data_IF_281963644065
#
_entry.id   IF_281963644065
#
_cell.length_a   1.000
_cell.length_b   1.000
_cell.length_c   1.000
_cell.angle_alpha   90.00
_cell.angle_beta   90.00
_cell.angle_gamma   90.00
#
_symmetry.space_group_name_H-M   'P 1'
#
loop_
_entity.id
_entity.type
_entity.pdbx_description
1 polymer ?
#
# COMPACT_ATOMS: atom_id res chain seq x y z
N UNK A 1 16.30 9.60 -3.76
CA UNK A 1 15.91 9.61 -4.81
C UNK A 1 14.36 10.42 -4.65
N UNK A 2 13.23 9.98 -3.70
CA UNK A 2 11.80 10.77 -3.32
C UNK A 2 12.37 11.99 -2.89
N UNK A 3 13.29 11.90 -1.54
CA UNK A 3 13.36 13.10 -1.17
C UNK A 3 13.31 14.85 -2.32
N UNK A 4 13.36 14.77 -3.30
CA UNK A 4 13.38 15.80 -4.19
C UNK A 4 12.52 15.56 -4.93
N UNK A 5 11.39 15.11 -4.51
CA UNK A 5 9.98 15.52 -5.22
C UNK A 5 9.31 16.43 -4.97
N UNK A 6 8.77 17.15 -5.89
CA UNK A 6 7.82 18.62 -5.78
C UNK A 6 6.52 18.13 -5.91
N UNK A 7 5.66 18.20 -5.00
CA UNK A 7 3.90 17.62 -5.19
C UNK A 7 3.82 18.96 -5.97
N UNK A 8 2.85 18.98 -6.92
CA UNK A 8 1.81 19.88 -7.52
C UNK A 8 0.70 19.70 -7.20
N UNK A 9 -0.30 18.61 -7.54
CA UNK A 9 -1.96 18.95 -6.93
C UNK A 9 -2.11 17.53 -6.53
N UNK A 10 -3.48 17.04 -5.63
CA UNK A 10 -3.79 15.67 -5.96
C UNK A 10 -4.91 15.41 -7.13
N UNK A 11 -4.55 15.09 -8.05
CA UNK A 11 -5.28 13.95 -9.12
C UNK A 11 -6.62 12.68 -8.64
N UNK A 12 -7.54 13.38 -8.93
CA UNK A 12 -8.85 12.39 -9.39
C UNK A 12 -9.25 12.02 -7.78
N UNK A 13 -8.74 12.58 -6.64
CA UNK A 13 -8.85 12.27 -5.18
C UNK A 13 -8.39 10.69 -5.54
N UNK A 14 -7.49 10.52 -5.80
CA UNK A 14 -7.01 8.96 -5.94
C UNK A 14 -5.55 9.30 -5.85
N UNK A 15 -4.44 10.08 -6.76
CA UNK A 15 -3.22 10.46 -6.97
C UNK A 15 -2.41 11.46 -6.57
N UNK A 16 -1.68 11.85 -6.33
CA UNK A 16 -0.49 12.96 -6.25
C UNK A 16 0.24 12.67 -7.32
N UNK A 17 -0.12 14.04 -7.88
CA UNK A 17 1.02 14.58 -8.84
C UNK A 17 1.85 15.31 -8.78
N UNK A 18 3.59 14.29 -8.95
CA UNK A 18 5.04 14.92 -8.25
C UNK A 18 5.74 15.57 -9.45
N UNK A 19 6.41 16.08 -9.59
CA UNK A 19 7.51 16.43 -10.09
C UNK A 19 9.09 15.82 -9.39
N UNK A 20 9.97 14.87 -10.22
CA UNK A 20 10.67 14.39 -9.45
C UNK A 20 12.34 14.62 -10.86
N UNK A 21 13.32 15.12 -10.26
CA UNK A 21 14.55 15.68 -11.01
C UNK A 21 15.15 14.39 -11.42
N UNK A 22 15.20 13.83 -12.14
CA UNK A 22 16.35 12.99 -12.92
C UNK A 22 18.01 13.47 -13.02
N UNK A 23 18.33 14.72 -12.80
CA UNK A 23 19.39 14.82 -13.11
C UNK A 23 20.06 15.76 -11.93
N UNK A 24 21.05 14.80 -11.65
CA UNK A 24 22.60 15.04 -10.32
C UNK A 24 23.17 16.37 -10.78
N UNK A 25 22.71 17.29 -10.92
CA UNK A 25 23.93 18.55 -11.32
C UNK A 25 23.61 19.86 -10.23
N UNK A 26 24.87 20.57 -10.41
CA UNK A 26 24.87 21.48 -9.10
C UNK A 26 24.37 22.69 -9.17
N UNK A 27 23.82 23.01 -10.42
CA UNK A 27 23.23 24.21 -10.50
C UNK A 27 21.79 24.58 -10.28
N UNK A 28 21.24 25.41 -9.02
CA UNK A 28 20.16 25.62 -8.33
C UNK A 28 19.04 25.96 -8.89
N UNK A 29 18.58 25.30 -10.00
CA UNK A 29 17.19 25.30 -10.78
C UNK A 29 16.49 24.02 -10.43
N UNK A 30 15.80 24.05 -9.52
CA UNK A 30 15.19 23.08 -9.15
C UNK A 30 13.75 22.51 -9.94
N UNK A 31 13.83 22.13 -10.95
CA UNK A 31 13.60 21.80 -12.39
C UNK A 31 12.94 20.70 -12.28
N UNK A 32 12.39 19.98 -11.64
CA UNK A 32 11.77 18.18 -12.05
C UNK A 32 11.42 18.28 -13.53
N UNK A 33 12.09 16.95 -14.57
CA UNK A 33 11.54 16.80 -15.75
C UNK A 33 11.07 15.63 -15.58
N UNK A 34 10.90 14.23 -14.50
CA UNK A 34 10.08 13.06 -14.42
C UNK A 34 8.67 13.95 -13.89
N UNK A 35 7.65 13.79 -14.46
CA UNK A 35 6.38 13.72 -13.72
C UNK A 35 5.61 11.89 -13.72
N UNK A 36 5.51 12.09 -12.30
CA UNK A 36 5.00 10.71 -11.07
C UNK A 36 3.62 11.37 -10.64
N UNK A 37 3.08 9.78 -10.88
CA UNK A 37 1.84 10.12 -9.90
C UNK A 37 2.09 8.70 -8.80
N UNK A 38 1.64 9.13 -7.58
CA UNK A 38 1.51 8.65 -6.30
C UNK A 38 0.34 8.04 -6.23
N UNK A 39 0.24 6.84 -6.07
CA UNK A 39 -0.96 6.72 -5.33
C UNK A 39 -1.24 6.74 -3.67
N UNK A 40 -2.23 7.82 -3.42
CA UNK A 40 -2.77 8.28 -2.16
C UNK A 40 -2.44 7.27 -0.91
N UNK A 41 -3.04 5.72 -1.60
CA UNK A 41 -3.78 4.67 -0.49
C UNK A 41 -2.40 4.09 -0.39
N UNK A 42 -2.01 3.55 -1.65
CA UNK A 42 -0.66 2.84 -1.55
C UNK A 42 0.57 3.11 -0.68
N UNK A 43 0.82 4.62 -1.05
CA UNK A 43 1.73 5.39 -0.29
C UNK A 43 1.60 5.22 1.38
N UNK A 44 0.26 6.01 1.44
CA UNK A 44 0.08 5.79 3.29
C UNK A 44 -0.12 4.29 4.03
N UNK A 45 -0.38 3.59 3.11
CA UNK A 45 -0.17 1.76 3.42
C UNK A 45 1.38 1.70 3.81
N UNK A 46 2.16 2.35 2.74
CA UNK A 46 3.34 1.40 3.13
C UNK A 46 3.94 2.80 4.53
N UNK A 47 3.56 3.63 4.38
CA UNK A 47 4.16 4.50 5.67
C UNK A 47 3.84 4.16 6.80
N UNK A 48 2.45 3.59 6.78
CA UNK A 48 1.79 3.10 7.86
C UNK A 48 2.55 1.63 8.69
N UNK A 49 2.62 0.80 7.51
CA UNK A 49 3.25 -0.50 7.79
C UNK A 49 4.89 -0.70 8.29
N UNK A 50 5.58 0.62 7.73
CA UNK A 50 6.72 0.82 8.40
C UNK A 50 7.12 1.39 9.26
N UNK A 51 5.88 2.48 10.30
CA UNK A 51 5.90 2.84 11.36
C UNK A 51 5.24 1.72 12.07
N UNK A 52 4.13 0.72 12.06
CA UNK A 52 3.37 -0.02 12.39
C UNK A 52 4.51 -1.77 12.86
N UNK A 53 5.55 -1.90 11.60
CA UNK A 53 6.39 -2.72 11.93
C UNK A 53 7.42 -1.43 12.93
N UNK A 54 7.74 -0.79 12.73
CA UNK A 54 9.09 -0.45 14.22
C UNK A 54 8.27 -0.20 15.58
N UNK A 55 7.02 0.35 15.82
CA UNK A 55 6.04 0.43 16.77
C UNK A 55 6.17 -0.98 17.54
N UNK A 56 5.95 -2.37 16.73
CA UNK A 56 5.68 -3.57 17.04
C UNK A 56 6.67 -3.90 17.52
N UNK A 57 8.22 -3.59 18.11
CA UNK A 57 9.31 -4.06 18.58
C UNK A 57 9.53 -3.10 19.96
N UNK A 58 9.64 -4.15 20.89
CA UNK A 58 10.47 -3.39 21.90
C UNK A 58 11.74 -2.39 21.46
N UNK A 59 11.28 -1.16 22.62
CA UNK A 59 12.63 -0.12 21.98
C UNK A 59 13.55 -0.41 23.11
N UNK A 60 14.91 -0.82 22.08
CA UNK A 60 16.20 -0.80 22.49
C UNK A 60 16.67 -0.20 23.66
N UNK A 61 17.28 -0.43 24.35
CA UNK A 61 17.78 -0.38 25.62
C UNK A 61 19.13 -0.21 24.92
N UNK A 62 20.70 1.08 25.19
CA UNK A 62 21.25 1.04 24.68
C UNK A 62 22.61 -0.15 25.46
N UNK A 63 21.93 -0.93 26.20
CA UNK A 63 22.97 -2.08 26.51
C UNK A 63 22.38 -3.49 26.66
N UNK A 64 21.68 -3.72 25.65
CA UNK A 64 20.78 -4.64 25.54
C UNK A 64 21.06 -5.62 24.36
N UNK A 65 21.30 -7.21 24.57
CA UNK A 65 21.19 -7.98 23.50
C UNK A 65 20.74 -7.61 22.42
N UNK A 66 21.10 -7.42 21.39
CA UNK A 66 21.29 -7.20 20.05
C UNK A 66 20.05 -7.84 19.29
N UNK A 67 19.29 -8.70 20.27
CA UNK A 67 18.10 -9.34 19.38
C UNK A 67 16.86 -8.28 19.87
N UNK A 68 16.05 -8.11 18.43
CA UNK A 68 14.49 -7.49 18.53
C UNK A 68 13.59 -8.61 19.05
N UNK A 69 13.11 -7.89 20.19
CA UNK A 69 12.07 -8.69 20.66
C UNK A 69 10.99 -7.94 20.23
N UNK A 70 9.35 -8.72 19.86
CA UNK A 70 8.41 -8.39 19.34
C UNK A 70 7.29 -8.05 20.96
N UNK A 71 6.56 -7.23 20.98
CA UNK A 71 5.92 -6.58 21.86
C UNK A 71 4.21 -7.69 22.16
N UNK A 72 4.70 -7.83 23.28
CA UNK A 72 3.47 -9.18 23.40
C UNK A 72 2.36 -8.94 24.58
N UNK A 73 1.44 -9.79 24.15
CA UNK A 73 0.60 -9.78 25.41
C UNK A 73 0.22 -10.69 25.97
N UNK A 74 -0.85 -10.76 27.43
CA UNK A 74 -1.04 -12.18 27.59
C UNK A 74 -2.55 -12.17 27.39
N UNK A 75 -3.33 -13.59 26.52
CA UNK A 75 -4.35 -13.43 26.75
C UNK A 75 -5.03 -14.87 28.05
N UNK A 76 -6.63 -14.72 28.31
CA UNK A 76 -7.19 -15.33 29.20
C UNK A 76 -8.53 -15.72 28.99
N UNK A 77 -8.83 -16.90 28.96
CA UNK A 77 -8.18 -18.20 29.21
C UNK A 77 -6.72 -18.47 27.97
N UNK A 78 -5.73 -19.21 28.80
CA UNK A 78 -5.04 -19.61 27.29
C UNK A 78 -5.30 -20.11 26.14
N UNK A 79 -5.31 -20.30 24.59
CA UNK A 79 -5.24 -20.96 23.59
C UNK A 79 -4.89 -22.22 23.63
N UNK A 80 -5.96 -23.17 23.49
CA UNK A 80 -5.71 -24.76 22.92
C UNK A 80 -5.65 -24.77 21.98
N UNK A 81 -4.06 -25.07 21.59
CA UNK A 81 -4.03 -25.38 20.26
C UNK A 81 -3.33 -26.87 19.79
N UNK A 82 -3.61 -27.75 19.20
CA UNK A 82 -3.78 -29.31 18.57
C UNK A 82 -2.56 -28.96 17.76
N UNK A 83 -1.34 -30.09 18.17
CA UNK A 83 -0.11 -29.68 17.63
C UNK A 83 0.56 -31.93 17.33
N UNK A 84 1.17 -32.10 16.72
CA UNK A 84 2.02 -33.33 16.85
C UNK A 84 2.72 -33.68 17.36
N UNK A 85 3.18 -34.57 18.26
CA UNK A 85 4.47 -34.54 18.86
C UNK A 85 5.76 -33.94 18.85
N UNK A 86 6.32 -34.10 17.10
CA UNK A 86 7.20 -33.37 16.30
C UNK A 86 7.30 -31.98 16.53
N UNK A 87 6.28 -31.74 16.44
CA UNK A 87 5.68 -30.10 16.35
C UNK A 87 5.79 -29.77 18.30
N UNK A 88 5.61 -30.08 18.96
CA UNK A 88 5.39 -29.98 20.42
C UNK A 88 7.10 -29.82 20.91
N UNK A 89 8.12 -30.95 19.90
CA UNK A 89 9.08 -30.63 20.74
C UNK A 89 9.94 -30.03 20.09
N UNK A 90 9.91 -29.91 18.75
CA UNK A 90 9.71 -28.53 18.20
C UNK A 90 9.64 -27.13 18.54
N UNK A 91 8.36 -26.96 19.14
CA UNK A 91 8.29 -25.55 20.13
C UNK A 91 8.90 -25.79 21.44
N UNK A 92 9.27 -27.13 21.85
CA UNK A 92 9.90 -26.81 23.00
C UNK A 92 11.09 -27.00 23.52
N UNK A 93 12.18 -26.73 21.84
CA UNK A 93 13.26 -27.01 21.91
C UNK A 93 13.72 -25.28 21.75
N UNK A 94 12.60 -24.49 21.37
CA UNK A 94 13.11 -23.27 20.40
C UNK A 94 12.00 -22.16 21.26
N UNK A 95 11.52 -23.11 22.68
CA UNK A 95 10.54 -21.67 23.28
C UNK A 95 11.27 -20.61 23.63
N UNK A 96 12.64 -20.51 23.80
CA UNK A 96 13.21 -19.07 24.30
C UNK A 96 13.20 -18.36 23.00
N UNK A 97 13.25 -18.55 21.71
CA UNK A 97 13.57 -17.72 20.80
C UNK A 97 12.03 -17.08 20.31
N UNK A 98 10.75 -18.00 20.55
CA UNK A 98 9.69 -17.92 20.46
C UNK A 98 9.28 -16.75 21.16
N UNK A 99 9.21 -17.15 22.68
CA UNK A 99 8.96 -15.73 23.42
C UNK A 99 9.63 -14.10 22.97
N UNK A 100 10.78 -14.39 21.83
CA UNK A 100 11.53 -13.10 21.40
C UNK A 100 10.45 -12.11 20.36
N UNK A 101 9.68 -13.39 19.54
CA UNK A 101 8.70 -12.94 18.79
C UNK A 101 7.51 -13.04 19.48
N UNK A 102 7.50 -13.09 20.90
CA UNK A 102 5.81 -12.54 21.81
C UNK A 102 5.49 -13.62 22.31
N UNK A 103 5.86 -14.92 21.13
CA UNK A 103 4.84 -16.36 21.63
C UNK A 103 4.74 -16.75 23.33
N UNK A 104 4.30 -17.22 24.01
CA UNK A 104 4.14 -17.70 25.11
C UNK A 104 3.66 -18.66 25.12
N UNK A 105 4.22 -19.68 25.36
CA UNK A 105 3.78 -21.42 25.09
C UNK A 105 3.74 -22.31 26.52
N UNK A 106 3.06 -22.70 27.09
CA UNK A 106 2.77 -23.88 28.06
C UNK A 106 2.67 -25.39 27.81
N UNK A 107 3.13 -26.65 28.24
CA UNK A 107 3.37 -27.91 27.51
C UNK A 107 2.76 -28.40 28.73
N UNK A 108 1.20 -28.53 28.76
CA UNK A 108 0.54 -30.19 30.27
C UNK A 108 1.21 -31.02 29.60
N UNK A 109 2.02 -31.54 31.08
CA UNK A 109 2.43 -32.77 31.11
C UNK A 109 0.87 -34.35 31.09
N UNK A 110 -0.31 -33.39 30.60
CA UNK A 110 -1.35 -34.94 30.16
C UNK A 110 -1.33 -34.98 28.90
N UNK A 111 -0.78 -34.49 28.11
CA UNK A 111 -0.91 -34.53 26.46
C UNK A 111 -0.11 -34.10 25.92
N UNK A 112 0.62 -35.27 24.98
CA UNK A 112 1.66 -34.78 24.01
C UNK A 112 1.21 -34.31 22.66
N UNK A 113 0.19 -33.88 22.83
CA UNK A 113 -0.47 -33.71 21.47
C UNK A 113 -1.33 -32.11 21.42
N UNK A 114 -0.73 -31.40 22.42
CA UNK A 114 -1.95 -30.01 22.41
C UNK A 114 -0.63 -28.65 23.48
N UNK A 115 -0.44 -28.19 23.43
CA UNK A 115 -0.25 -26.98 23.82
C UNK A 115 -1.30 -25.61 23.94
N UNK A 116 -0.97 -24.90 24.95
CA UNK A 116 -1.81 -23.62 25.48
C UNK A 116 -0.88 -22.70 25.02
N UNK A 117 -1.57 -21.65 24.56
CA UNK A 117 -0.79 -20.22 24.43
C UNK A 117 -1.08 -19.30 24.87
N UNK A 118 -0.32 -18.83 26.13
CA UNK A 118 -0.75 -17.60 27.22
C UNK A 118 -0.33 -16.03 26.65
N UNK A 119 0.66 -16.32 26.00
CA UNK A 119 1.33 -14.75 25.59
C UNK A 119 1.21 -15.05 23.87
N UNK A 120 0.94 -13.94 23.09
CA UNK A 120 0.79 -13.55 21.68
C UNK A 120 1.47 -12.28 21.16
N UNK A 121 2.17 -12.19 19.81
CA UNK A 121 1.86 -10.65 19.56
C UNK A 121 1.17 -9.90 20.03
N UNK A 122 1.62 -8.53 20.47
CA UNK A 122 0.39 -7.40 20.90
C UNK A 122 -0.57 -6.94 19.67
N UNK A 123 -0.02 -7.22 18.11
CA UNK A 123 -1.18 -6.70 17.01
C UNK A 123 -2.14 -8.19 16.95
N UNK A 124 -1.78 -9.02 17.58
CA UNK A 124 -2.96 -9.95 17.62
C UNK A 124 -4.08 -9.55 18.18
N UNK A 125 -3.83 -9.48 19.16
CA UNK A 125 -4.40 -8.80 20.22
C UNK A 125 -5.60 -7.39 19.61
N UNK A 126 -4.97 -6.59 19.25
CA UNK A 126 -5.19 -5.72 18.53
C UNK A 126 -6.18 -5.83 17.36
N UNK A 127 -5.96 -6.29 16.53
CA UNK A 127 -6.47 -7.19 15.48
C UNK A 127 -7.67 -7.99 16.12
N UNK A 128 -7.66 -8.72 17.30
CA UNK A 128 -9.15 -9.43 17.08
C UNK A 128 -10.31 -8.26 17.76
N UNK A 129 -9.76 -7.67 18.94
CA UNK A 129 -10.11 -6.27 19.65
C UNK A 129 -10.86 -5.17 18.28
N UNK A 130 -10.10 -5.04 16.97
CA UNK A 130 -10.76 -4.26 16.07
C UNK A 130 -12.11 -5.07 15.06
N UNK A 131 -11.72 -6.81 14.71
CA UNK A 131 -12.88 -7.41 14.47
C UNK A 131 -13.86 -7.90 14.99
N UNK A 132 -13.88 -7.97 16.51
CA UNK A 132 -15.17 -7.63 17.93
C UNK A 132 -15.96 -6.55 17.67
N UNK A 133 -15.20 -5.16 17.48
CA UNK A 133 -15.98 -3.82 17.57
C UNK A 133 -16.64 -3.74 16.20
N UNK A 134 -15.83 -4.50 15.00
CA UNK A 134 -16.89 -4.51 13.86
C UNK A 134 -18.11 -5.68 13.32
N UNK A 135 -18.57 -6.27 15.29
CA UNK A 135 -19.10 -7.18 15.06
C UNK A 135 -18.89 -8.58 14.19
N UNK A 136 -17.44 -9.06 13.94
CA UNK A 136 -17.63 -10.13 13.34
C UNK A 136 -16.77 -11.10 14.24
N UNK A 137 -16.90 -12.44 13.51
CA UNK A 137 -16.20 -13.93 14.62
C UNK A 137 -14.56 -13.41 15.11
N UNK A 138 -14.48 -14.00 15.89
CA UNK A 138 -13.41 -13.96 16.81
C UNK A 138 -12.36 -14.97 15.64
N UNK A 139 -11.10 -14.24 15.79
CA UNK A 139 -9.51 -14.75 14.98
C UNK A 139 -8.61 -14.70 15.69
N UNK A 140 -8.22 -14.35 16.84
CA UNK A 140 -7.21 -14.63 17.74
C UNK A 140 -6.73 -16.22 17.65
N UNK A 141 -7.67 -17.63 17.98
CA UNK A 141 -7.34 -18.89 17.83
C UNK A 141 -6.79 -18.95 16.29
N UNK A 142 -6.93 -18.79 15.14
CA UNK A 142 -6.92 -19.26 13.72
C UNK A 142 -5.50 -18.11 13.53
N UNK A 143 -4.97 -16.72 13.78
CA UNK A 143 -4.22 -16.47 13.81
C UNK A 143 -2.91 -17.11 14.77
N UNK A 144 -3.26 -17.69 15.67
CA UNK A 144 -2.31 -18.55 16.47
C UNK A 144 -1.63 -19.32 15.88
N UNK A 145 -2.60 -20.31 15.58
CA UNK A 145 -2.64 -21.78 14.85
C UNK A 145 -1.54 -21.02 12.98
N UNK A 146 -2.41 -20.36 12.96
CA UNK A 146 -1.42 -20.15 11.33
C UNK A 146 -0.12 -19.64 12.13
N UNK A 147 0.37 -18.85 13.09
CA UNK A 147 1.69 -18.70 13.59
C UNK A 147 2.28 -19.23 13.96
N UNK A 148 1.58 -20.58 14.82
CA UNK A 148 2.57 -21.85 14.97
C UNK A 148 3.03 -22.73 13.67
N UNK A 149 1.69 -22.52 12.78
CA UNK A 149 2.41 -23.55 11.72
C UNK A 149 3.75 -23.04 11.09
N UNK A 150 3.65 -21.78 10.63
CA UNK A 150 4.63 -21.03 10.13
C UNK A 150 5.85 -21.35 10.73
N UNK A 151 6.10 -20.83 12.24
CA UNK A 151 7.29 -21.28 13.13
C UNK A 151 7.60 -22.38 13.01
N UNK A 152 7.07 -23.94 12.92
CA UNK A 152 7.10 -25.14 13.05
C UNK A 152 7.62 -24.92 11.72
N UNK A 153 7.07 -24.96 10.40
CA UNK A 153 7.89 -24.98 9.16
C UNK A 153 8.86 -24.44 8.56
N UNK A 154 9.30 -22.96 9.50
CA UNK A 154 10.83 -22.09 9.28
C UNK A 154 11.13 -23.25 10.00
N UNK A 155 11.77 -23.91 11.40
CA UNK A 155 12.36 -24.65 11.98
C UNK A 155 12.24 -25.86 11.27
N UNK A 156 11.64 -26.50 10.78
CA UNK A 156 11.91 -27.73 9.85
C UNK A 156 12.73 -27.48 8.50
N UNK A 157 12.51 -26.66 8.08
CA UNK A 157 13.28 -25.77 6.56
C UNK A 157 14.55 -25.64 7.19
N UNK A 158 14.46 -24.39 7.51
CA UNK A 158 15.78 -23.79 7.81
C UNK A 158 16.88 -24.23 9.08
N UNK A 159 16.39 -25.20 9.75
CA UNK A 159 17.31 -25.29 10.87
C UNK A 159 17.51 -24.63 12.12
N UNK A 160 16.65 -23.37 12.32
CA UNK A 160 16.66 -22.38 13.03
C UNK A 160 15.64 -21.05 12.58
N UNK A 161 15.72 -20.31 13.66
CA UNK A 161 14.50 -19.21 13.79
C UNK A 161 15.40 -17.75 13.01
N UNK A 162 15.10 -17.30 11.56
CA UNK A 162 15.42 -16.17 11.09
C UNK A 162 15.29 -14.74 11.89
N UNK A 163 16.26 -14.25 11.89
CA UNK A 163 15.74 -12.66 12.35
C UNK A 163 15.02 -11.74 11.67
N UNK A 164 14.36 -12.01 11.03
CA UNK A 164 13.21 -11.63 9.69
C UNK A 164 11.74 -11.34 10.53
N UNK A 165 10.64 -10.39 9.98
CA UNK A 165 9.60 -10.43 10.82
C UNK A 165 8.73 -11.48 10.57
N UNK A 166 8.18 -12.73 10.76
CA UNK A 166 7.13 -13.33 10.91
C UNK A 166 6.26 -12.88 9.81
N UNK A 167 5.62 -14.04 9.09
CA UNK A 167 5.01 -13.67 7.34
C UNK A 167 3.26 -13.20 8.68
N UNK A 168 3.20 -13.91 9.21
CA UNK A 168 1.87 -14.09 10.25
C UNK A 168 1.75 -12.28 10.88
N UNK A 169 3.02 -12.27 10.99
CA UNK A 169 2.73 -10.47 12.05
C UNK A 169 2.97 -9.53 10.54
N UNK A 170 3.69 -9.46 9.83
CA UNK A 170 3.46 -8.93 8.46
C UNK A 170 2.07 -8.77 8.05
N UNK A 171 1.63 -9.90 8.18
CA UNK A 171 -0.01 -10.20 6.97
C UNK A 171 -0.94 -9.27 8.52
N UNK A 172 -0.80 -9.26 9.44
CA UNK A 172 -1.71 -8.41 10.79
C UNK A 172 -1.23 -6.72 10.52
N UNK A 173 -0.29 -6.58 10.11
CA UNK A 173 0.19 -5.48 10.88
C UNK A 173 -0.58 -4.16 9.35
N UNK A 174 0.06 -5.81 7.48
CA UNK A 174 -0.18 -4.98 6.35
C UNK A 174 -2.21 -4.60 6.76
N UNK A 175 -2.67 -5.72 7.07
CA UNK A 175 -4.14 -5.86 7.22
C UNK A 175 -4.59 -4.26 8.35
N UNK A 176 -3.74 -3.69 9.30
CA UNK A 176 -4.09 -2.86 9.74
C UNK A 176 -3.38 -1.38 9.52
N UNK A 177 -2.62 -1.51 8.63
CA UNK A 177 -1.79 -0.73 7.57
C UNK A 177 -3.22 -0.08 6.66
N UNK A 178 -3.39 -1.11 5.74
CA UNK A 178 -4.64 -0.86 5.12
C UNK A 178 -5.79 -0.15 5.49
N UNK A 179 -6.21 -0.53 6.46
CA UNK A 179 -7.51 -0.44 7.30
C UNK A 179 -7.15 1.74 6.83
N UNK A 180 -6.44 1.79 8.12
CA UNK A 180 -6.39 2.98 8.62
C UNK A 180 -5.59 3.82 7.77
N UNK A 181 -5.23 3.75 6.83
CA UNK A 181 -4.67 4.37 5.03
C UNK A 181 -5.70 5.08 4.71
N UNK A 182 -5.39 5.86 3.97
CA UNK A 182 -6.27 7.34 3.63
C UNK A 182 -6.80 6.55 2.13
N UNK A 183 -8.18 6.70 2.08
CA UNK A 183 -8.62 5.85 0.98
C UNK A 183 -8.97 6.49 -0.53
N UNK A 184 -8.99 6.03 -1.82
CA UNK A 184 -9.44 6.98 -2.38
C UNK A 184 -10.55 7.31 -2.42
N UNK A 185 -10.91 8.62 -3.01
CA UNK A 185 -11.63 10.01 -3.00
C UNK A 185 -11.43 10.83 -2.02
N UNK A 186 -10.99 10.19 -1.08
CA UNK A 186 -11.36 11.05 -0.39
C UNK A 186 -9.75 12.60 -0.26
N UNK A 187 -10.23 13.90 -0.64
CA UNK A 187 -9.97 15.31 -0.75
C UNK A 187 -8.34 14.70 0.23
N UNK A 188 -7.57 15.78 -0.07
CA UNK A 188 -6.26 16.35 0.36
C UNK A 188 -6.00 17.33 0.23
N UNK A 189 -5.81 18.11 1.09
CA UNK A 189 -5.08 19.96 1.10
C UNK A 189 -3.28 19.89 0.46
N UNK A 190 -3.04 20.50 0.09
CA UNK A 190 -1.70 20.60 -0.65
C UNK A 190 -0.89 20.43 0.69
N UNK A 191 -0.51 20.61 1.81
CA UNK A 191 0.03 20.59 2.67
C UNK A 191 -0.27 19.02 3.36
N UNK A 192 -1.05 17.72 2.91
CA UNK A 192 -1.55 17.25 3.71
C UNK A 192 -0.47 16.13 2.74
N UNK A 193 -0.46 16.72 0.96
CA UNK A 193 -0.11 15.38 0.15
C UNK A 193 1.53 15.68 -0.17
N UNK A 194 1.88 17.29 0.74
CA UNK A 194 3.54 17.31 1.09
C UNK A 194 3.89 16.11 2.60
N UNK A 195 3.05 16.24 3.39
CA UNK A 195 3.67 15.34 4.59
C UNK A 195 3.64 13.66 4.21
N UNK A 196 2.63 13.57 3.30
CA UNK A 196 2.48 12.01 2.45
C UNK A 196 3.51 11.75 1.81
N UNK A 197 4.06 12.35 1.38
CA UNK A 197 5.39 12.63 -0.39
C UNK A 197 6.17 12.30 1.28
N UNK A 198 6.98 13.32 1.89
CA UNK A 198 7.61 13.53 2.80
C UNK A 198 7.21 12.17 3.63
N UNK A 199 6.98 11.73 4.56
CA UNK A 199 6.56 10.42 5.02
C UNK A 199 7.23 9.57 4.47
N UNK A 200 6.85 9.24 2.72
CA UNK A 200 7.11 7.99 2.26
C UNK A 200 8.74 7.58 1.86
N UNK A 201 8.62 9.15 1.79
CA UNK A 201 10.64 9.33 1.16
C UNK A 201 11.65 8.98 2.52
N UNK A 202 11.64 8.94 3.75
CA UNK A 202 11.89 7.70 4.89
C UNK A 202 11.44 6.31 4.87
N UNK A 203 10.99 6.23 4.33
CA UNK A 203 10.37 4.52 4.01
C UNK A 203 11.60 3.81 3.12
N UNK A 204 11.44 2.51 4.21
CA UNK A 204 12.79 2.07 3.11
C UNK A 204 12.11 1.18 1.94
N UNK A 205 10.77 0.89 1.85
CA UNK A 205 10.32 0.47 0.86
C UNK A 205 9.55 1.21 -0.29
N UNK A 206 9.54 2.49 -0.24
CA UNK A 206 8.80 3.70 -0.58
C UNK A 206 7.60 3.10 -1.78
N UNK A 207 8.34 2.42 -2.91
CA UNK A 207 7.85 1.76 -4.23
C UNK A 207 6.74 0.94 -4.12
N UNK A 208 6.60 0.29 -3.25
CA UNK A 208 5.57 -0.81 -3.23
C UNK A 208 4.37 -0.52 -1.72
N UNK A 209 3.45 -0.94 -1.95
CA UNK A 209 2.38 -0.97 -0.80
C UNK A 209 2.81 -1.98 0.64
N UNK A 210 1.72 -1.99 1.53
CA UNK A 210 1.92 -3.18 2.02
C UNK A 210 1.45 -4.49 1.58
N UNK A 211 0.64 -4.31 0.42
CA UNK A 211 0.54 -5.54 -0.27
C UNK A 211 1.02 -6.26 -1.35
N UNK A 212 1.88 -4.90 -2.16
CA UNK A 212 3.03 -5.55 -3.26
C UNK A 212 2.26 -4.37 -4.44
N UNK A 213 1.17 -4.04 -3.92
CA UNK A 213 0.80 -2.83 -5.21
C UNK A 213 2.14 -1.67 -5.34
N UNK A 214 2.57 -1.08 -6.33
CA UNK A 214 3.28 0.05 -6.78
C UNK A 214 2.40 1.20 -6.28
N UNK A 215 3.35 1.97 -5.09
CA UNK A 215 2.82 3.28 -4.67
C UNK A 215 3.03 4.73 -5.65
N UNK A 216 4.31 4.54 -6.47
CA UNK A 216 4.98 5.58 -7.38
C UNK A 216 5.05 4.82 -8.94
N UNK A 217 4.34 5.67 -10.01
CA UNK A 217 4.13 5.24 -10.92
C UNK A 217 4.67 6.69 -11.96
N UNK A 218 6.17 6.42 -12.90
CA UNK A 218 6.12 7.43 -13.56
C UNK A 218 5.22 7.57 -14.34
N UNK A 219 4.93 9.11 -15.37
CA UNK A 219 4.19 8.72 -16.17
C UNK A 219 5.47 9.55 -17.86
N UNK A 220 5.76 10.70 -17.32
CA UNK A 220 6.57 10.96 -18.80
C UNK A 220 7.69 12.08 -17.89
N UNK A 221 9.12 11.51 -19.12
CA UNK A 221 9.28 12.96 -19.02
C UNK A 221 9.50 14.06 -20.15
N UNK A 222 8.97 15.18 -18.92
CA UNK A 222 9.27 16.52 -20.21
C UNK A 222 10.17 17.13 -20.77
N UNK A 223 11.24 16.60 -20.73
CA UNK A 223 12.24 17.13 -21.83
C UNK A 223 12.11 16.45 -22.95
N UNK A 224 11.03 15.51 -22.77
CA UNK A 224 11.35 14.50 -24.01
C UNK A 224 9.86 14.23 -24.86
N UNK A 225 8.81 15.23 -24.17
CA UNK A 225 7.73 15.61 -24.56
C UNK A 225 7.55 16.47 -26.02
N UNK A 226 7.63 16.12 -26.87
CA UNK A 226 7.05 16.97 -28.33
C UNK A 226 6.31 18.24 -28.28
N UNK A 227 7.08 19.45 -28.57
CA UNK A 227 6.06 20.24 -28.23
C UNK A 227 5.14 20.69 -29.87
N UNK A 228 3.60 20.02 -29.15
CA UNK A 228 2.49 19.94 -30.30
C UNK A 228 2.69 21.57 -30.83
N UNK A 229 2.72 21.79 -32.30
CA UNK A 229 2.44 23.12 -32.77
C UNK A 229 1.11 23.10 -32.65
N UNK A 230 0.50 24.15 -31.51
CA UNK A 230 -0.88 24.16 -31.70
C UNK A 230 -1.06 25.22 -32.92
N UNK A 231 -1.08 24.76 -34.18
CA UNK A 231 -1.50 25.43 -35.07
C UNK A 231 -2.40 26.65 -34.99
N UNK A 232 -2.16 27.68 -34.64
CA UNK A 232 -3.01 28.58 -33.79
C UNK A 232 -4.20 28.76 -34.99
N UNK A 233 -5.84 28.38 -34.77
CA UNK A 233 -6.31 28.61 -35.72
C UNK A 233 -6.48 29.71 -36.46
N UNK A 234 -6.34 29.90 -37.80
CA UNK A 234 -6.72 31.16 -38.63
C UNK A 234 -8.16 32.04 -38.19
N UNK A 235 -8.01 32.73 -36.98
CA UNK A 235 -9.28 33.95 -36.41
C UNK A 235 -9.62 34.62 -37.62
N UNK A 236 -8.56 34.92 -38.21
CA UNK A 236 -9.37 35.85 -39.74
C UNK A 236 -9.95 34.79 -40.32
N UNK A 237 -9.94 33.67 -40.65
CA UNK A 237 -10.84 32.80 -41.82
C UNK A 237 -11.81 32.02 -41.03
N UNK A 238 -11.88 32.43 -39.55
CA UNK A 238 -12.78 31.88 -39.06
C UNK A 238 -13.85 32.82 -38.66
N UNK A 239 -13.66 34.05 -38.53
CA UNK A 239 -14.50 35.44 -38.64
C UNK A 239 -15.07 35.57 -39.78
N UNK A 240 -14.47 35.32 -40.91
CA UNK A 240 -14.94 35.39 -42.47
C UNK A 240 -16.00 34.59 -42.55
N UNK A 241 -15.95 32.79 -41.85
CA UNK A 241 -16.71 31.89 -42.76
C UNK A 241 -18.21 32.36 -41.35
N UNK A 242 -17.89 32.88 -39.74
CA UNK A 242 -19.09 32.88 -39.34
C UNK A 242 -19.94 34.23 -39.47
N UNK A 243 -19.47 35.01 -40.64
CA UNK A 243 -20.06 36.06 -40.92
C UNK A 243 -20.72 35.62 -41.80
N UNK A 244 -20.15 35.01 -42.52
CA UNK A 244 -20.67 34.38 -44.13
C UNK A 244 -21.79 33.69 -43.94
N UNK A 245 -22.26 32.61 -42.70
CA UNK A 245 -22.99 31.73 -41.79
C UNK A 245 -24.20 32.62 -41.55
N UNK A 246 -23.97 33.87 -40.88
CA UNK A 246 -24.65 34.55 -40.57
C UNK A 246 -25.04 35.45 -41.17
N UNK A 247 -24.84 35.46 -42.66
CA UNK A 247 -25.31 36.72 -43.96
C UNK A 247 -25.89 35.55 -44.56
N UNK A 248 -25.99 33.85 -44.48
CA UNK A 248 -26.03 33.49 -45.99
C UNK A 248 -26.97 32.07 -45.36
N UNK A 249 -26.59 31.45 -44.42
CA UNK A 249 -27.23 30.28 -43.46
C UNK A 249 -27.92 30.33 -42.67
N UNK A 250 -29.32 31.37 -42.62
CA UNK A 250 -30.43 31.48 -42.73
C UNK A 250 -31.26 31.54 -43.83
N UNK A 251 -31.40 30.36 -44.47
CA UNK A 251 -31.83 30.40 -45.54
C UNK A 251 -31.85 28.60 -46.07
N UNK A 252 -33.13 27.61 -45.77
CA UNK A 252 -34.09 27.61 -45.39
C UNK A 252 -34.16 26.42 -44.51
N UNK A 253 -35.41 26.38 -43.43
CA UNK A 253 -35.93 25.36 -43.06
C UNK A 253 -36.94 25.13 -44.23
N UNK A 254 -36.57 24.05 -45.15
CA UNK A 254 -37.37 23.47 -45.76
C UNK A 254 -38.25 22.21 -45.95
N UNK A 255 -39.13 21.73 -45.43
CA UNK A 255 -40.24 20.40 -45.01
C UNK A 255 -40.00 19.59 -46.45
N UNK A 256 -39.17 18.23 -46.25
CA UNK A 256 -39.28 17.19 -47.13
C UNK A 256 -38.62 16.35 -46.35
N UNK A 257 -39.82 15.43 -45.26
CA UNK A 257 -40.06 14.34 -44.96
C UNK A 257 -40.37 13.30 -46.27
N UNK A 258 -39.45 13.04 -47.26
CA UNK A 258 -39.18 11.57 -47.55
C UNK A 258 -37.76 11.30 -48.42
N UNK A 259 -37.26 10.42 -48.38
CA UNK A 259 -36.82 9.51 -48.93
C UNK A 259 -34.96 9.81 -48.62
N UNK A 260 -34.36 8.78 -47.75
CA UNK A 260 -33.58 8.11 -48.55
C UNK A 260 -32.59 6.99 -47.46
N UNK A 261 -33.40 5.94 -47.62
CA UNK A 261 -32.64 4.84 -47.28
C UNK A 261 -31.60 4.71 -48.37
N UNK A 262 -30.18 4.30 -47.49
CA UNK A 262 -28.88 4.08 -48.49
C UNK A 262 -27.46 3.72 -46.96
N UNK A 263 -27.74 2.42 -47.02
CA UNK A 263 -26.28 2.20 -46.69
C UNK A 263 -25.10 2.76 -46.87
N UNK A 264 -24.38 2.68 -44.95
CA UNK A 264 -22.93 3.41 -44.93
C UNK A 264 -22.23 1.97 -45.39
N UNK A 265 -20.84 2.34 -46.09
CA UNK A 265 -19.96 1.19 -46.46
C UNK A 265 -18.89 1.43 -44.96
N UNK A 266 -18.44 -0.01 -44.47
CA UNK A 266 -17.52 0.26 -43.31
C UNK A 266 -15.76 0.90 -43.93
N UNK A 267 -15.19 1.58 -42.74
CA UNK A 267 -13.98 2.03 -43.01
C UNK A 267 -13.21 0.92 -42.43
N UNK A 268 -12.70 0.14 -42.87
CA UNK A 268 -11.21 -0.75 -42.40
C UNK A 268 -10.00 0.25 -41.84
N UNK A 269 -9.29 0.17 -41.27
CA UNK A 269 -7.86 0.72 -40.89
C UNK A 269 -6.70 0.37 -41.74
N UNK A 270 -5.65 1.10 -41.16
CA UNK A 270 -4.62 0.72 -41.95
C UNK A 270 -3.77 -0.25 -41.15
#
# INVERSE_FOLDING_TARGET
MIHSMQVLQQVDNKFIACLMSTKTEENGEAGGNLLVLVDQHAAHERVRLEQLIIDSYEKQLPQGSGRKKLLSSTISPPLEVTVTEEQRRLLWCYHKNLEDLGLGIIFPDTSDSLVLVGKVPLCFVEREASELRRGRSTVAKSIVEEFIREQVELLQTTGGIQGTLPLTVQKVLASQACHGAIKFNDGLSLEECYRLIEALSWCQLPFQCAHGRPSILPLADIDHLEQEKQIKPNLAKLRKMAQAWRLFGKAEGCDSRQSLQASMPPCEPP
#
